data_IF_312029486039
#
_entry.id   IF_312029486039
#
_cell.length_a   1.000
_cell.length_b   1.000
_cell.length_c   1.000
_cell.angle_alpha   90.00
_cell.angle_beta   90.00
_cell.angle_gamma   90.00
#
_symmetry.space_group_name_H-M   'P 1'
#
loop_
_entity.id
_entity.type
_entity.pdbx_description
1 polymer ?
#
# COMPACT_ATOMS: atom_id res chain seq x y z
N UNK A 1 -26.79 -28.52 53.84
CA UNK A 1 -27.61 -28.86 52.25
C UNK A 1 -26.55 -28.48 51.18
N UNK A 2 -25.42 -29.10 51.17
CA UNK A 2 -24.20 -29.09 49.52
C UNK A 2 -24.34 -29.24 48.54
N UNK A 3 -24.55 -28.31 47.67
CA UNK A 3 -25.01 -28.71 46.22
C UNK A 3 -23.83 -28.55 45.23
N UNK A 4 -23.47 -30.02 44.81
CA UNK A 4 -22.44 -30.03 44.09
C UNK A 4 -22.16 -29.43 42.76
N UNK A 5 -21.24 -28.74 42.50
CA UNK A 5 -20.76 -28.22 41.27
C UNK A 5 -20.41 -29.49 40.12
N UNK A 6 -20.72 -29.79 39.65
CA UNK A 6 -19.84 -30.75 38.20
C UNK A 6 -19.24 -29.63 37.27
N UNK A 7 -17.67 -29.55 37.21
CA UNK A 7 -16.86 -29.29 36.66
C UNK A 7 -16.89 -30.75 35.60
N UNK A 8 -16.75 -30.38 34.27
CA UNK A 8 -16.81 -31.10 32.95
C UNK A 8 -15.11 -30.70 32.66
N UNK A 9 -14.23 -31.47 33.47
CA UNK A 9 -12.76 -31.51 32.46
C UNK A 9 -12.81 -31.63 31.09
N UNK A 10 -12.39 -31.43 30.30
CA UNK A 10 -11.92 -31.56 28.91
C UNK A 10 -10.49 -31.83 28.79
N UNK A 11 -10.28 -33.09 29.14
CA UNK A 11 -8.73 -33.83 29.25
C UNK A 11 -8.87 -34.15 27.64
N UNK A 12 -7.91 -32.95 26.94
CA UNK A 12 -6.94 -33.15 26.08
C UNK A 12 -6.01 -34.21 25.82
N UNK A 13 -6.33 -35.43 25.33
CA UNK A 13 -5.47 -36.23 25.13
C UNK A 13 -4.76 -36.73 23.52
N UNK A 14 -3.61 -35.86 23.91
CA UNK A 14 -2.52 -36.07 22.58
C UNK A 14 -1.97 -37.41 22.22
N UNK A 15 -2.31 -38.60 20.91
CA UNK A 15 -2.49 -39.22 20.78
C UNK A 15 -1.77 -39.17 19.46
N UNK A 16 -0.28 -39.97 19.36
CA UNK A 16 0.05 -40.47 18.71
C UNK A 16 0.02 -40.92 17.18
N UNK A 17 0.83 -40.02 16.10
CA UNK A 17 0.95 -40.76 14.81
C UNK A 17 1.69 -42.02 14.80
N UNK A 18 1.12 -42.77 14.71
CA UNK A 18 1.48 -44.06 14.31
C UNK A 18 1.54 -44.44 12.89
N UNK A 19 2.64 -45.16 12.05
CA UNK A 19 2.65 -46.21 11.24
C UNK A 19 2.21 -47.02 11.57
N UNK A 20 1.36 -47.81 10.31
CA UNK A 20 1.38 -49.20 10.58
C UNK A 20 0.98 -49.25 9.16
N UNK A 21 1.91 -50.18 8.19
CA UNK A 21 1.82 -51.46 6.96
C UNK A 21 0.23 -51.47 6.56
N UNK A 22 -0.41 -51.77 5.62
CA UNK A 22 -1.12 -53.19 5.21
C UNK A 22 -0.81 -53.15 3.70
N UNK A 23 -0.61 -54.42 3.73
CA UNK A 23 -0.26 -55.23 2.13
C UNK A 23 -2.13 -56.23 2.14
N UNK A 24 -2.21 -55.98 0.78
CA UNK A 24 -2.75 -56.81 -0.21
C UNK A 24 -4.39 -56.78 0.21
N UNK A 25 -5.00 -57.00 -0.93
CA UNK A 25 -5.58 -58.27 -1.79
C UNK A 25 -6.44 -57.53 -2.74
N UNK A 26 -6.08 -58.15 -4.17
CA UNK A 26 -7.08 -58.09 -5.42
C UNK A 26 -8.11 -57.64 -6.10
N UNK A 27 -7.41 -57.80 -7.65
CA UNK A 27 -8.24 -57.85 -8.77
C UNK A 27 -9.63 -56.58 -8.90
N UNK A 28 -9.16 -56.24 -10.28
CA UNK A 28 -9.07 -55.87 -11.57
C UNK A 28 -8.70 -54.81 -12.16
N UNK A 29 -8.53 -54.97 -13.83
CA UNK A 29 -8.11 -54.21 -14.45
C UNK A 29 -6.53 -53.32 -14.36
N UNK A 30 -6.11 -53.69 -15.35
CA UNK A 30 -4.93 -52.63 -16.12
C UNK A 30 -3.89 -51.60 -15.81
N UNK A 31 -2.88 -51.89 -16.14
CA UNK A 31 -1.83 -51.33 -17.27
C UNK A 31 -0.68 -52.33 -16.74
N UNK A 32 0.17 -52.32 -18.12
CA UNK A 32 1.41 -53.16 -18.47
C UNK A 32 2.60 -52.82 -17.83
N UNK A 33 3.33 -53.40 -17.29
CA UNK A 33 4.38 -53.31 -16.27
C UNK A 33 5.75 -54.63 -17.29
N UNK A 34 5.90 -54.18 -18.07
CA UNK A 34 7.00 -55.36 -19.26
C UNK A 34 8.82 -54.72 -18.31
N UNK A 35 8.52 -55.79 -17.72
CA UNK A 35 9.83 -56.37 -17.86
C UNK A 35 11.05 -57.03 -18.74
N UNK A 36 12.32 -56.22 -18.45
CA UNK A 36 12.90 -56.44 -19.55
C UNK A 36 14.20 -57.23 -18.58
N UNK A 37 14.37 -58.55 -19.16
CA UNK A 37 15.81 -59.30 -18.55
C UNK A 37 16.82 -58.81 -19.25
N UNK A 38 17.73 -58.73 -18.61
CA UNK A 38 19.13 -58.31 -18.96
C UNK A 38 19.51 -60.15 -19.61
N UNK A 39 20.34 -59.94 -20.24
CA UNK A 39 21.25 -60.52 -21.27
C UNK A 39 22.54 -59.96 -21.49
N UNK A 40 23.89 -59.59 -21.24
CA UNK A 40 24.95 -59.33 -21.90
C UNK A 40 25.05 -59.58 -23.44
N UNK A 41 25.88 -59.14 -24.21
CA UNK A 41 27.22 -59.07 -24.84
C UNK A 41 27.46 -58.76 -25.78
N UNK A 42 28.27 -57.77 -25.82
CA UNK A 42 29.24 -57.35 -26.81
C UNK A 42 28.78 -56.62 -28.11
N UNK A 43 29.06 -55.60 -28.28
CA UNK A 43 29.71 -54.41 -29.46
C UNK A 43 30.09 -53.50 -28.87
N UNK A 44 31.44 -53.76 -28.58
CA UNK A 44 32.94 -53.02 -28.41
C UNK A 44 33.14 -51.93 -29.50
N UNK A 45 33.18 -50.55 -29.11
CA UNK A 45 34.27 -49.77 -29.68
C UNK A 45 34.45 -49.39 -30.90
N UNK A 46 34.00 -47.97 -31.60
CA UNK A 46 34.53 -47.25 -31.76
C UNK A 46 33.84 -45.94 -32.25
N UNK A 47 34.12 -44.72 -31.46
CA UNK A 47 34.20 -43.95 -31.62
C UNK A 47 35.40 -43.43 -33.04
N UNK A 48 35.18 -43.76 -34.00
CA UNK A 48 35.39 -43.15 -35.05
C UNK A 48 35.56 -41.59 -35.52
N UNK A 49 36.69 -40.74 -35.25
CA UNK A 49 37.48 -39.91 -35.27
C UNK A 49 37.02 -39.07 -36.13
N UNK A 50 37.21 -37.36 -35.24
CA UNK A 50 37.33 -36.40 -36.38
C UNK A 50 37.74 -36.22 -37.55
N UNK A 51 37.39 -35.57 -38.65
CA UNK A 51 37.60 -35.95 -39.65
C UNK A 51 37.30 -34.72 -40.80
N UNK A 52 36.91 -33.63 -40.54
CA UNK A 52 37.73 -32.16 -41.44
C UNK A 52 36.59 -31.82 -42.82
N UNK A 53 35.88 -31.07 -42.77
CA UNK A 53 35.49 -30.33 -43.77
C UNK A 53 36.41 -30.32 -45.07
N UNK A 54 34.64 -29.98 -45.71
CA UNK A 54 34.98 -29.22 -46.99
C UNK A 54 34.31 -28.37 -47.15
N UNK A 55 34.70 -27.05 -45.89
CA UNK A 55 34.16 -25.91 -45.74
C UNK A 55 34.28 -25.19 -47.20
N UNK A 56 32.85 -24.82 -47.94
CA UNK A 56 33.26 -23.25 -48.54
C UNK A 56 33.34 -22.16 -47.77
N UNK A 57 34.69 -21.72 -48.05
CA UNK A 57 34.99 -20.24 -47.22
C UNK A 57 34.13 -19.58 -47.45
N UNK A 58 33.36 -19.16 -48.03
CA UNK A 58 32.76 -18.18 -49.12
C UNK A 58 31.36 -18.63 -48.08
N UNK A 59 30.51 -19.61 -47.37
CA UNK A 59 29.73 -19.85 -46.66
C UNK A 59 29.48 -19.33 -45.08
N UNK A 60 30.73 -18.95 -44.61
CA UNK A 60 31.13 -18.67 -43.54
C UNK A 60 31.30 -17.06 -43.63
N UNK A 61 32.28 -16.92 -44.53
CA UNK A 61 31.86 -15.52 -44.77
C UNK A 61 30.64 -14.52 -45.17
N UNK A 62 29.71 -15.60 -45.93
CA UNK A 62 28.54 -14.76 -46.01
C UNK A 62 27.80 -15.00 -44.68
N UNK A 63 27.71 -15.86 -44.32
CA UNK A 63 26.72 -15.92 -42.66
C UNK A 63 27.05 -14.82 -41.91
N UNK A 64 28.52 -14.22 -41.66
CA UNK A 64 29.09 -13.74 -41.08
C UNK A 64 28.78 -12.13 -41.83
N UNK A 65 28.82 -11.59 -42.96
CA UNK A 65 28.51 -10.50 -43.47
C UNK A 65 27.00 -10.25 -43.54
N UNK A 66 26.19 -11.16 -43.28
CA UNK A 66 24.66 -11.08 -42.71
C UNK A 66 24.43 -11.01 -41.67
N UNK A 67 25.51 -11.55 -40.83
CA UNK A 67 24.70 -10.93 -39.22
C UNK A 67 25.11 -9.26 -38.84
N UNK A 68 26.58 -9.36 -39.31
CA UNK A 68 26.70 -7.72 -39.26
C UNK A 68 25.97 -7.34 -40.05
N UNK A 69 25.29 -7.18 -41.27
CA UNK A 69 24.26 -6.33 -41.59
C UNK A 69 22.90 -5.71 -40.82
N UNK A 70 22.52 -7.62 -40.65
CA UNK A 70 21.62 -7.22 -39.70
C UNK A 70 21.82 -6.73 -38.15
N UNK A 71 22.81 -6.44 -37.29
CA UNK A 71 23.51 -6.02 -36.66
C UNK A 71 23.45 -4.31 -37.18
N UNK A 72 23.71 -4.01 -37.88
CA UNK A 72 24.21 -2.34 -38.37
C UNK A 72 22.27 -1.92 -38.66
N UNK A 73 21.80 -2.57 -39.36
CA UNK A 73 19.99 -2.49 -39.84
C UNK A 73 19.19 -2.16 -38.44
N UNK A 74 19.62 -3.45 -37.18
CA UNK A 74 19.11 -3.45 -35.60
C UNK A 74 19.33 -1.89 -35.66
N UNK A 75 20.90 -1.11 -34.93
CA UNK A 75 21.12 -0.35 -34.52
C UNK A 75 20.80 0.69 -35.16
N UNK A 76 20.61 1.37 -36.69
CA UNK A 76 20.17 2.02 -37.59
C UNK A 76 18.55 2.23 -37.45
N UNK A 77 17.85 0.90 -36.98
CA UNK A 77 16.60 1.27 -36.81
C UNK A 77 16.37 1.70 -35.28
N UNK A 78 16.94 1.50 -34.65
CA UNK A 78 16.88 1.95 -33.02
C UNK A 78 17.46 3.28 -32.81
N UNK A 79 18.40 3.61 -33.57
CA UNK A 79 18.60 5.28 -33.77
C UNK A 79 17.57 6.02 -34.65
N UNK A 80 16.67 5.17 -35.56
CA UNK A 80 16.21 6.10 -35.88
C UNK A 80 14.18 5.91 -35.34
N UNK A 81 14.32 4.93 -34.45
CA UNK A 81 13.43 4.59 -33.66
C UNK A 81 13.61 5.75 -32.43
N UNK A 82 14.52 5.88 -31.94
CA UNK A 82 14.73 7.26 -30.92
C UNK A 82 14.77 8.45 -31.52
N UNK A 83 14.19 9.02 -31.31
CA UNK A 83 13.92 10.47 -31.84
C UNK A 83 15.16 11.27 -30.67
N UNK A 84 16.45 11.43 -31.08
CA UNK A 84 17.28 12.45 -30.67
C UNK A 84 16.63 13.60 -30.35
N UNK A 85 15.47 13.45 -29.11
CA UNK A 85 15.05 14.55 -28.83
C UNK A 85 16.26 15.48 -28.01
N UNK A 86 16.52 16.35 -28.70
CA UNK A 86 17.61 17.50 -27.97
C UNK A 86 16.11 18.25 -26.82
N UNK A 87 16.44 17.50 -25.64
CA UNK A 87 15.01 18.16 -24.61
C UNK A 87 15.65 19.82 -24.77
N UNK A 88 14.67 20.72 -24.70
CA UNK A 88 14.59 22.03 -23.64
C UNK A 88 15.00 21.83 -22.22
N UNK A 89 15.73 21.91 -21.84
CA UNK A 89 16.33 21.29 -20.43
C UNK A 89 15.57 22.12 -19.43
N UNK A 90 14.31 22.88 -18.97
CA UNK A 90 14.50 24.01 -18.43
C UNK A 90 12.83 24.48 -17.81
N UNK A 91 11.97 23.43 -18.34
CA UNK A 91 10.83 23.26 -17.95
C UNK A 91 10.21 22.55 -16.76
N UNK A 92 10.77 21.53 -16.68
CA UNK A 92 11.11 20.15 -16.21
C UNK A 92 11.55 20.55 -14.20
N UNK A 93 12.68 21.68 -14.42
CA UNK A 93 13.66 22.11 -13.00
C UNK A 93 12.44 22.90 -12.19
N UNK A 94 11.45 23.55 -12.47
CA UNK A 94 10.83 24.37 -11.83
C UNK A 94 9.53 23.71 -11.01
N UNK A 95 8.74 22.60 -11.60
CA UNK A 95 8.19 21.45 -10.88
C UNK A 95 8.89 20.88 -9.97
N UNK A 96 9.92 20.20 -10.17
CA UNK A 96 10.97 19.14 -9.27
C UNK A 96 11.34 20.30 -8.30
N UNK A 97 11.64 21.37 -8.75
CA UNK A 97 11.85 22.12 -7.06
C UNK A 97 10.87 22.78 -6.26
N UNK A 98 9.88 22.80 -6.36
CA UNK A 98 8.60 23.02 -5.66
C UNK A 98 8.09 21.83 -4.72
N UNK A 99 8.47 20.89 -5.58
CA UNK A 99 7.54 19.73 -4.33
C UNK A 99 8.64 19.63 -3.57
N UNK A 100 9.43 20.52 -3.04
CA UNK A 100 10.32 20.65 -1.43
C UNK A 100 9.36 19.52 -0.42
N UNK A 101 10.39 18.55 -0.40
CA UNK A 101 9.55 17.82 0.41
C UNK A 101 9.25 17.53 1.43
N UNK A 102 7.72 17.78 1.34
CA UNK A 102 6.71 17.93 2.73
C UNK A 102 7.04 16.67 3.36
N UNK A 103 7.29 16.75 4.16
CA UNK A 103 7.28 15.69 5.27
C UNK A 103 6.20 15.91 6.27
N UNK A 104 6.02 14.44 6.89
CA UNK A 104 5.40 13.71 7.94
C UNK A 104 6.07 14.24 9.14
N UNK A 105 5.39 14.59 10.54
CA UNK A 105 6.30 13.49 12.00
C UNK A 105 6.25 12.61 11.60
N UNK A 106 7.35 12.16 12.98
CA UNK A 106 7.81 10.19 12.83
C UNK A 106 6.93 10.24 13.55
N UNK A 107 5.35 8.54 12.65
CA UNK A 107 4.57 8.41 13.10
C UNK A 107 3.54 8.49 12.79
N UNK A 108 3.43 9.58 11.87
CA UNK A 108 2.29 10.24 10.81
C UNK A 108 2.51 9.62 10.13
N UNK A 109 1.27 9.20 8.66
CA UNK A 109 0.85 8.95 7.74
C UNK A 109 1.03 10.23 6.83
N UNK A 110 1.56 10.22 5.49
CA UNK A 110 1.03 11.20 4.63
C UNK A 110 0.28 10.73 3.46
N UNK A 111 -1.13 11.28 3.45
CA UNK A 111 -1.90 11.46 2.41
C UNK A 111 -1.79 12.91 1.80
N UNK A 112 -1.01 12.53 -0.06
CA UNK A 112 -1.10 13.94 -0.35
C UNK A 112 -0.24 15.47 0.39
N UNK A 113 -0.92 16.13 1.04
CA UNK A 113 -0.51 17.18 2.03
C UNK A 113 -1.07 17.58 3.07
N UNK A 114 -1.42 16.30 3.84
CA UNK A 114 -2.10 16.34 5.09
C UNK A 114 -1.19 15.07 5.70
N UNK A 115 -0.86 15.22 6.84
CA UNK A 115 -0.08 14.19 8.15
C UNK A 115 -1.57 14.01 8.82
N UNK A 116 -1.75 11.97 8.76
CA UNK A 116 -2.59 11.59 10.17
C UNK A 116 -1.91 10.56 11.28
N UNK A 117 -2.27 11.25 12.26
CA UNK A 117 -2.28 10.41 13.29
C UNK A 117 -2.90 9.51 13.50
N UNK A 118 -2.94 8.11 13.45
CA UNK A 118 -3.85 6.92 13.88
C UNK A 118 -3.33 6.58 15.83
N UNK A 119 -4.41 7.11 16.61
CA UNK A 119 -4.13 6.09 18.07
C UNK A 119 -4.26 4.62 17.87
N UNK A 120 -3.41 3.72 18.70
CA UNK A 120 -3.15 2.61 18.42
C UNK A 120 -4.06 1.96 19.77
N UNK A 121 -4.61 2.76 20.63
CA UNK A 121 -5.77 2.27 21.56
C UNK A 121 -7.04 2.64 21.76
N UNK A 122 -7.80 2.59 21.79
CA UNK A 122 -9.26 2.93 22.18
C UNK A 122 -9.22 3.33 23.68
N UNK A 123 -9.72 4.37 23.90
CA UNK A 123 -9.34 5.36 25.11
C UNK A 123 -11.20 6.09 25.68
N UNK A 124 -11.49 5.44 26.57
CA UNK A 124 -12.96 5.93 27.13
C UNK A 124 -12.71 7.17 26.75
N UNK A 125 -12.87 8.41 26.05
CA UNK A 125 -12.81 9.97 26.02
C UNK A 125 -14.07 10.53 24.93
N UNK A 126 -14.54 11.36 25.68
CA UNK A 126 -15.26 12.09 24.61
C UNK A 126 -15.18 12.99 23.74
N UNK A 127 -15.81 13.64 22.63
CA UNK A 127 -15.15 14.47 21.51
C UNK A 127 -14.53 15.63 22.06
N UNK A 128 -15.16 15.91 22.63
CA UNK A 128 -13.48 17.23 23.05
C UNK A 128 -12.27 17.14 23.82
N UNK A 129 -12.61 15.80 24.34
CA UNK A 129 -11.19 14.99 24.90
C UNK A 129 -10.25 14.75 23.62
N UNK A 130 -10.81 14.01 23.10
CA UNK A 130 -9.75 13.93 22.08
C UNK A 130 -9.48 15.01 21.04
N UNK A 131 -10.41 15.81 20.59
CA UNK A 131 -9.98 16.93 19.72
C UNK A 131 -8.99 17.90 21.01
N UNK A 132 -8.76 17.73 22.08
CA UNK A 132 -8.04 18.15 23.24
C UNK A 132 -6.44 17.63 22.75
N UNK A 133 -6.48 16.62 22.52
CA UNK A 133 -5.09 15.49 22.69
C UNK A 133 -4.91 15.83 20.85
N UNK A 134 -5.51 16.05 19.58
CA UNK A 134 -5.22 16.40 18.72
C UNK A 134 -4.61 17.99 18.61
N UNK A 135 -5.06 19.26 19.29
CA UNK A 135 -4.39 20.08 19.33
C UNK A 135 -3.34 20.67 20.22
N UNK A 136 -3.63 19.40 21.33
CA UNK A 136 -1.89 19.24 21.91
C UNK A 136 -0.67 18.80 20.93
N UNK A 137 -0.93 18.17 20.35
CA UNK A 137 0.13 17.45 18.83
C UNK A 137 0.08 18.68 17.79
N UNK A 138 0.14 20.12 18.26
CA UNK A 138 -0.22 21.05 17.40
C UNK A 138 -1.43 20.48 15.71
N UNK A 139 -2.18 19.93 15.82
CA UNK A 139 -3.20 19.28 14.97
C UNK A 139 -4.59 19.19 14.80
N UNK A 140 -5.33 18.96 14.39
CA UNK A 140 -6.94 18.54 14.50
C UNK A 140 -7.74 17.17 14.35
N UNK A 141 -8.70 17.23 15.03
CA UNK A 141 -9.78 16.13 14.62
C UNK A 141 -9.82 15.78 12.82
N UNK A 142 -9.39 15.06 12.44
CA UNK A 142 -9.83 14.90 11.01
C UNK A 142 -11.21 15.43 10.49
N UNK A 143 -11.29 16.09 9.40
CA UNK A 143 -11.96 16.67 7.90
C UNK A 143 -11.50 15.67 6.47
N UNK A 144 -12.97 15.38 6.42
CA UNK A 144 -13.07 14.71 4.62
C UNK A 144 -13.01 15.86 4.06
N UNK A 145 -12.37 16.20 3.34
CA UNK A 145 -12.35 17.45 1.81
C UNK A 145 -12.56 16.45 0.59
N UNK A 146 -12.50 15.68 0.16
CA UNK A 146 -12.91 14.65 -0.66
C UNK A 146 -13.41 13.29 -0.56
N UNK A 147 -13.88 12.64 -1.66
CA UNK A 147 -13.84 11.10 -1.89
C UNK A 147 -12.92 10.56 -1.57
N UNK A 148 -11.61 10.77 -2.26
CA UNK A 148 -10.04 10.11 -2.44
C UNK A 148 -9.76 10.29 -1.20
N UNK A 149 -9.70 11.20 -0.17
CA UNK A 149 -9.35 11.42 1.02
C UNK A 149 -10.50 10.13 1.55
N UNK A 150 -11.48 10.05 1.72
CA UNK A 150 -12.49 9.18 2.37
C UNK A 150 -12.03 8.08 2.16
N UNK A 151 -11.80 7.15 0.81
CA UNK A 151 -10.96 5.97 0.45
C UNK A 151 -9.93 5.53 1.38
N UNK A 152 -8.91 6.69 1.47
CA UNK A 152 -7.82 7.03 2.38
C UNK A 152 -8.06 6.25 3.60
N UNK A 153 -8.98 7.02 4.59
CA UNK A 153 -9.17 6.86 5.43
C UNK A 153 -10.01 5.54 5.99
N UNK A 154 -10.79 5.11 5.16
CA UNK A 154 -11.47 3.67 5.09
C UNK A 154 -10.44 2.60 4.81
N UNK A 155 -9.37 3.09 4.02
CA UNK A 155 -8.24 1.47 4.17
C UNK A 155 -7.56 1.33 5.19
N UNK A 156 -7.37 2.57 6.06
CA UNK A 156 -6.85 2.89 7.17
C UNK A 156 -7.53 2.48 8.51
N UNK A 157 -9.16 2.36 8.88
CA UNK A 157 -10.13 2.25 9.32
C UNK A 157 -10.61 1.19 9.24
N UNK A 158 -9.65 -0.12 8.62
CA UNK A 158 -10.41 -1.76 8.16
C UNK A 158 -10.98 -2.19 9.32
N UNK A 159 -10.61 -2.00 10.44
CA UNK A 159 -10.94 -3.10 11.43
C UNK A 159 -11.13 -2.27 12.90
N UNK A 160 -11.28 -0.80 12.65
CA UNK A 160 -11.14 0.01 14.23
C UNK A 160 -12.15 1.47 13.88
N UNK A 161 -13.09 1.65 14.36
CA UNK A 161 -13.45 3.18 14.67
C UNK A 161 -12.66 4.19 15.02
N UNK A 162 -12.50 5.06 13.98
CA UNK A 162 -11.82 6.50 14.08
C UNK A 162 -12.39 7.71 14.41
N UNK A 163 -12.84 8.45 15.60
CA UNK A 163 -13.95 9.50 15.87
C UNK A 163 -13.00 10.84 14.41
N UNK A 164 -14.08 11.21 14.28
CA UNK A 164 -14.16 12.31 12.91
C UNK A 164 -14.41 13.58 13.62
N UNK A 165 -14.20 14.68 13.14
CA UNK A 165 -14.67 16.12 13.25
C UNK A 165 -15.74 16.66 12.89
N UNK A 166 -15.91 15.55 12.73
CA UNK A 166 -18.04 15.83 12.21
C UNK A 166 -19.07 15.66 12.99
N UNK A 167 -19.50 16.72 13.57
CA UNK A 167 -20.55 16.26 14.31
C UNK A 167 -22.04 16.88 13.93
N UNK A 168 -23.14 16.68 14.29
CA UNK A 168 -25.01 17.31 14.28
C UNK A 168 -25.28 18.19 15.17
N UNK A 169 -25.24 18.74 14.50
CA UNK A 169 -25.74 20.87 15.10
C UNK A 169 -27.03 20.73 15.03
N UNK A 170 -27.73 20.62 16.41
CA UNK A 170 -29.04 20.34 16.30
C UNK A 170 -29.61 21.75 16.17
N UNK A 171 -28.90 23.35 16.58
CA UNK A 171 -29.60 24.31 15.94
C UNK A 171 -30.12 24.97 14.39
N UNK A 172 -28.84 24.38 13.62
CA UNK A 172 -28.76 24.39 12.43
C UNK A 172 -29.78 23.12 11.62
N UNK A 173 -29.74 21.89 12.60
CA UNK A 173 -30.43 20.27 11.70
C UNK A 173 -29.33 20.21 10.45
N UNK A 174 -28.42 20.49 11.00
CA UNK A 174 -27.17 19.87 9.44
C UNK A 174 -25.81 19.05 10.50
N UNK A 175 -25.00 17.98 9.57
CA UNK A 175 -23.93 18.24 10.21
C UNK A 175 -22.89 19.37 9.68
N UNK A 176 -22.43 19.36 10.45
CA UNK A 176 -21.09 20.79 10.48
C UNK A 176 -19.32 19.87 10.54
N UNK A 177 -18.62 19.90 9.91
CA UNK A 177 -17.10 19.81 10.21
C UNK A 177 -16.52 20.80 11.56
N UNK A 178 -15.70 20.21 11.81
CA UNK A 178 -15.00 21.12 13.10
C UNK A 178 -14.23 22.58 12.57
N UNK A 179 -13.92 22.46 11.29
CA UNK A 179 -13.99 23.75 10.95
C UNK A 179 -14.77 24.81 10.47
N UNK A 180 -16.14 24.85 10.91
CA UNK A 180 -17.36 25.35 10.64
C UNK A 180 -17.73 25.26 8.73
N UNK A 181 -17.58 24.17 8.18
CA UNK A 181 -18.17 23.70 6.53
C UNK A 181 -19.12 22.56 7.09
N UNK A 182 -20.15 22.76 6.61
CA UNK A 182 -21.20 21.99 6.40
C UNK A 182 -20.79 20.46 5.41
N UNK A 183 -21.57 19.45 5.85
CA UNK A 183 -21.22 18.44 5.03
C UNK A 183 -22.71 18.54 4.07
N UNK A 184 -21.92 18.07 2.83
CA UNK A 184 -22.36 17.69 1.60
C UNK A 184 -22.63 16.20 1.56
N UNK A 185 -23.84 15.90 1.20
CA UNK A 185 -24.83 14.40 1.07
C UNK A 185 -23.78 13.60 0.06
N UNK A 186 -23.50 14.53 -1.20
CA UNK A 186 -22.80 14.32 -2.17
C UNK A 186 -21.42 13.71 -1.96
N UNK A 187 -20.84 14.00 -0.79
CA UNK A 187 -19.44 13.70 -0.65
C UNK A 187 -20.11 11.94 0.41
N UNK A 188 -20.12 11.80 1.08
CA UNK A 188 -20.99 10.48 1.42
C UNK A 188 -22.34 10.52 2.51
N UNK A 189 -22.61 9.00 2.54
CA UNK A 189 -23.84 9.39 3.43
C UNK A 189 -23.23 8.81 4.52
N UNK A 190 -24.16 9.12 5.64
CA UNK A 190 -23.48 8.96 6.94
C UNK A 190 -24.56 7.91 7.65
N UNK A 191 -24.19 7.21 8.18
CA UNK A 191 -25.16 6.03 8.26
C UNK A 191 -25.42 5.83 10.15
N UNK A 192 -26.67 5.16 10.14
CA UNK A 192 -26.97 5.39 11.46
C UNK A 192 -28.02 6.09 11.88
N UNK A 193 -29.01 5.79 13.44
CA UNK A 193 -29.30 6.82 14.02
C UNK A 193 -28.94 8.18 14.25
N UNK A 194 -29.89 9.09 14.17
CA UNK A 194 -29.27 10.80 14.41
C UNK A 194 -30.09 11.01 15.44
N UNK A 195 -31.45 10.29 16.16
CA UNK A 195 -32.09 10.56 17.43
C UNK A 195 -32.67 9.06 18.00
N UNK A 196 -32.54 9.51 19.34
CA UNK A 196 -32.93 8.32 20.48
C UNK A 196 -31.89 8.37 21.47
N UNK A 197 -31.70 8.20 22.44
CA UNK A 197 -31.60 7.99 23.53
C UNK A 197 -30.35 6.91 23.31
N UNK A 198 -28.95 6.91 24.05
CA UNK A 198 -27.99 8.21 24.05
C UNK A 198 -28.05 8.76 22.59
N UNK A 199 -27.67 10.48 22.49
CA UNK A 199 -27.88 11.09 21.33
C UNK A 199 -26.63 10.47 20.52
N UNK A 200 -27.23 10.54 19.22
CA UNK A 200 -25.53 9.66 18.19
C UNK A 200 -25.16 11.19 17.29
N UNK A 201 -24.27 12.25 18.11
CA UNK A 201 -24.51 13.50 16.94
C UNK A 201 -23.30 13.66 17.04
N UNK A 202 -22.43 12.42 17.32
CA UNK A 202 -21.05 12.61 16.91
C UNK A 202 -20.71 11.30 15.46
N UNK A 203 -19.59 11.28 15.03
CA UNK A 203 -19.18 10.33 13.67
C UNK A 203 -18.18 9.67 13.65
N UNK A 204 -17.88 8.18 12.96
CA UNK A 204 -16.81 7.68 13.33
C UNK A 204 -16.69 7.43 11.90
N UNK A 205 -15.36 6.77 11.41
CA UNK A 205 -14.90 5.64 10.21
C UNK A 205 -14.49 4.58 10.59
N UNK A 206 -14.67 3.90 9.98
CA UNK A 206 -14.48 2.39 10.25
C UNK A 206 -15.15 1.39 9.48
N UNK A 207 -15.28 0.21 9.50
CA UNK A 207 -15.55 -0.94 8.39
C UNK A 207 -15.88 -0.53 7.38
N UNK A 208 -15.72 0.58 6.38
CA UNK A 208 -15.97 0.62 5.49
C UNK A 208 -16.89 1.72 4.90
N UNK A 209 -17.04 2.11 6.14
CA UNK A 209 -18.43 3.79 6.07
C UNK A 209 -18.17 4.53 7.11
N UNK A 210 -18.96 5.20 6.97
CA UNK A 210 -19.10 6.70 8.27
C UNK A 210 -20.50 6.51 8.69
N UNK A 211 -20.49 6.58 10.05
CA UNK A 211 -21.40 6.19 10.87
C UNK A 211 -21.74 7.07 12.22
N UNK A 212 -22.94 7.01 12.29
CA UNK A 212 -22.80 7.94 13.93
C UNK A 212 -22.52 7.23 15.06
N UNK A 213 -21.85 8.15 16.03
CA UNK A 213 -21.31 7.43 16.99
C UNK A 213 -21.96 8.34 18.43
N UNK A 214 -22.35 7.79 19.70
CA UNK A 214 -21.98 8.96 20.42
C UNK A 214 -20.68 9.49 20.94
N UNK A 215 -21.45 10.76 21.25
CA UNK A 215 -20.05 11.86 21.81
C UNK A 215 -19.66 11.79 22.61
N UNK A 216 -19.81 11.09 23.49
CA UNK A 216 -19.83 10.33 25.09
C UNK A 216 -18.71 9.34 25.14
N UNK A 217 -18.03 8.76 26.04
CA UNK A 217 -16.73 8.03 26.47
C UNK A 217 -17.45 6.45 25.51
N UNK A 218 -16.62 6.52 24.79
CA UNK A 218 -16.83 4.83 24.18
C UNK A 218 -15.42 4.36 23.82
N UNK A 219 -15.71 2.54 24.49
CA UNK A 219 -14.47 1.79 24.57
C UNK A 219 -14.04 1.23 23.03
N UNK A 220 -14.39 1.67 22.12
CA UNK A 220 -14.04 0.81 21.02
C UNK A 220 -13.48 1.99 20.07
N UNK A 221 -13.71 3.18 20.27
CA UNK A 221 -13.22 4.26 19.17
C UNK A 221 -11.67 4.62 19.78
N UNK A 222 -11.41 5.29 18.65
CA UNK A 222 -9.85 5.35 18.71
C UNK A 222 -10.03 6.47 18.35
N UNK A 223 -8.68 7.41 18.81
CA UNK A 223 -8.15 9.16 17.79
C UNK A 223 -7.49 9.10 16.64
N UNK A 224 -8.16 9.80 16.17
CA UNK A 224 -7.70 10.40 14.38
C UNK A 224 -6.92 11.48 14.49
N UNK A 225 -6.15 12.24 14.27
CA UNK A 225 -5.70 13.39 14.22
C UNK A 225 -5.29 14.13 12.70
N UNK A 226 -5.49 15.30 12.03
CA UNK A 226 -4.70 15.29 10.94
C UNK A 226 -4.08 16.79 11.12
N UNK A 227 -2.43 17.49 10.49
CA UNK A 227 -2.20 18.04 9.88
C UNK A 227 -1.78 18.59 8.89
N UNK A 228 -1.67 19.93 8.42
CA UNK A 228 -0.65 20.29 6.51
C UNK A 228 0.85 19.81 7.17
N UNK A 229 1.42 18.68 5.81
CA UNK A 229 2.56 18.39 6.04
C UNK A 229 3.69 19.30 5.95
N UNK A 230 4.70 19.56 6.21
CA UNK A 230 5.62 20.69 6.78
C UNK A 230 6.48 20.73 5.58
N UNK A 231 7.07 21.90 5.42
CA UNK A 231 8.40 22.06 4.03
C UNK A 231 9.36 21.21 5.14
N UNK A 232 10.35 20.56 4.50
CA UNK A 232 11.48 19.83 5.22
C UNK A 232 12.49 21.08 5.33
N UNK A 233 12.55 20.83 6.29
CA UNK A 233 13.89 22.15 7.14
C UNK A 233 15.54 22.17 6.08
N UNK A 234 15.42 21.00 5.74
CA UNK A 234 16.77 21.00 4.46
C UNK A 234 16.69 22.18 3.33
N UNK A 235 15.03 22.14 2.99
CA UNK A 235 14.96 23.04 1.55
C UNK A 235 14.65 24.48 2.12
N UNK A 236 14.59 24.69 3.26
CA UNK A 236 14.10 25.96 3.79
C UNK A 236 15.59 26.77 3.86
N UNK A 237 16.58 26.05 4.39
CA UNK A 237 17.79 26.37 3.95
C UNK A 237 18.71 26.28 2.23
N UNK A 238 18.21 25.73 1.61
CA UNK A 238 18.22 26.02 0.15
C UNK A 238 17.20 26.90 0.06
N UNK A 239 16.10 28.00 0.30
CA UNK A 239 15.48 28.64 -0.19
C UNK A 239 15.98 30.01 0.61
N UNK A 240 16.56 29.67 1.27
CA UNK A 240 17.60 31.06 2.05
C UNK A 240 18.54 31.50 1.30
N UNK A 241 19.18 30.30 0.92
CA UNK A 241 20.36 30.49 0.37
C UNK A 241 20.25 30.82 -1.17
N UNK A 242 18.92 30.19 -2.09
CA UNK A 242 18.95 30.30 -3.08
C UNK A 242 18.37 32.33 -3.15
N UNK A 243 17.21 32.83 -2.13
CA UNK A 243 17.23 34.09 -2.22
C UNK A 243 18.07 34.79 -1.99
N UNK A 244 19.23 34.40 -0.86
CA UNK A 244 20.44 35.29 -1.27
C UNK A 244 21.07 35.84 -2.01
N UNK A 245 21.36 34.65 -2.91
CA UNK A 245 22.52 34.57 -4.08
C UNK A 245 21.63 35.38 -5.15
N UNK A 246 20.11 35.57 -5.10
CA UNK A 246 19.47 36.61 -6.41
C UNK A 246 19.39 38.11 -6.19
N UNK A 247 20.05 38.24 -4.61
CA UNK A 247 20.21 39.90 -4.11
C UNK A 247 21.42 40.22 -4.75
N UNK A 248 22.38 39.48 -5.18
CA UNK A 248 23.81 39.55 -5.68
C UNK A 248 24.20 39.93 -7.11
N UNK A 249 23.13 40.04 -7.72
CA UNK A 249 23.10 40.36 -9.45
C UNK A 249 23.67 41.69 -9.75
N UNK A 250 24.88 42.14 -10.10
CA UNK A 250 25.23 43.84 -10.05
C UNK A 250 23.54 44.46 -11.09
N UNK A 251 23.33 45.29 -11.00
CA UNK A 251 22.80 45.85 -12.04
C UNK A 251 24.05 46.83 -12.84
N UNK A 252 24.40 46.47 -13.70
CA UNK A 252 25.16 47.07 -14.83
C UNK A 252 24.58 47.59 -15.63
N UNK A 253 24.93 48.93 -15.42
CA UNK A 253 24.95 50.16 -15.78
C UNK A 253 26.03 51.11 -16.10
#
# INVERSE_FOLDING_TARGET
MSENLIYADLNLTESRRSRLQKDINVQDSTYAELNVQSLDTSAVASYASFGKNCCSRTHIGILIAVIILLLVLGVGLTFLYHPTTSSPQDRETLSMTYDKAQDCPQHWKRNGKKCYFFSQTAERKNWKAFHDECTGMHSELVTIDNKKELDYLISQSTNHYYLLGLQYNESKKNWEWINGREHSTDMFNITGPITGPPDYFCTVVGFGEVSTAPCYESSTTKNMCEKGASISEKAEEERQKTDSSRNLTPSFV
#
